data_IF_704469546934
#
_entry.id   IF_704469546934
#
_cell.length_a   1.000
_cell.length_b   1.000
_cell.length_c   1.000
_cell.angle_alpha   90.00
_cell.angle_beta   90.00
_cell.angle_gamma   90.00
#
_symmetry.space_group_name_H-M   'P 1'
#
loop_
_entity.id
_entity.type
_entity.pdbx_description
1 polymer ?
#
# COMPACT_ATOMS: atom_id res chain seq x y z
N UNK A 1 2.95 26.56 -15.32
CA UNK A 1 2.79 25.32 -15.55
C UNK A 1 1.76 25.59 -13.66
N UNK A 2 2.32 26.64 -12.90
CA UNK A 2 1.35 26.67 -11.39
C UNK A 2 0.54 27.21 -11.46
N UNK A 3 -0.08 28.12 -12.53
CA UNK A 3 -0.90 28.96 -13.20
C UNK A 3 -1.96 28.32 -13.47
N UNK A 4 -2.00 27.51 -14.42
CA UNK A 4 -2.91 26.58 -15.09
C UNK A 4 -3.36 25.64 -14.23
N UNK A 5 -2.55 25.13 -13.36
CA UNK A 5 -3.15 23.97 -11.96
C UNK A 5 -3.96 25.10 -10.71
N UNK A 6 -3.90 25.99 -10.82
CA UNK A 6 -4.66 27.06 -10.03
C UNK A 6 -5.86 27.39 -10.93
N UNK A 7 -5.65 27.95 -12.11
CA UNK A 7 -7.29 27.98 -12.51
C UNK A 7 -7.90 27.01 -12.65
N UNK A 8 -7.06 25.53 -12.76
CA UNK A 8 -8.07 24.06 -13.03
C UNK A 8 -9.04 23.73 -11.81
N UNK A 9 -8.20 24.03 -10.31
CA UNK A 9 -8.47 23.72 -9.32
C UNK A 9 -9.77 25.00 -8.91
N UNK A 10 -9.19 26.18 -9.18
CA UNK A 10 -10.50 26.83 -8.77
C UNK A 10 -12.08 26.50 -10.19
N UNK A 11 -11.27 26.35 -11.41
CA UNK A 11 -12.69 25.84 -12.17
C UNK A 11 -13.76 24.65 -11.25
N UNK A 12 -12.68 23.51 -11.01
CA UNK A 12 -13.21 22.78 -10.36
C UNK A 12 -14.12 22.78 -9.22
N UNK A 13 -13.30 23.51 -7.91
CA UNK A 13 -14.91 24.07 -7.25
C UNK A 13 -15.63 24.94 -7.29
N UNK A 14 -15.05 25.78 -8.74
CA UNK A 14 -16.58 26.42 -8.86
C UNK A 14 -17.47 25.29 -9.50
N UNK A 15 -17.44 24.37 -10.34
CA UNK A 15 -18.46 23.29 -10.36
C UNK A 15 -18.99 22.32 -9.45
N UNK A 16 -17.94 22.13 -8.50
CA UNK A 16 -18.80 20.86 -7.92
C UNK A 16 -19.01 21.66 -6.28
N UNK A 17 -19.55 22.78 -6.05
CA UNK A 17 -19.72 23.73 -5.24
C UNK A 17 -20.45 22.50 -3.74
N UNK A 18 -21.26 21.32 -3.68
CA UNK A 18 -21.47 20.36 -3.03
C UNK A 18 -20.32 19.43 -2.50
N UNK A 19 -19.31 19.82 -3.41
CA UNK A 19 -17.68 18.50 -3.00
C UNK A 19 -18.02 16.95 -3.66
N UNK A 20 -19.45 17.16 -4.25
CA UNK A 20 -19.80 15.46 -4.47
C UNK A 20 -19.05 15.09 -5.07
N UNK A 21 -18.15 14.92 -5.93
CA UNK A 21 -17.21 14.39 -7.08
C UNK A 21 -15.87 14.11 -6.23
N UNK A 22 -15.75 15.69 -5.35
CA UNK A 22 -14.81 15.45 -4.43
C UNK A 22 -14.71 14.02 -3.27
N UNK A 23 -15.82 14.20 -2.49
CA UNK A 23 -16.64 12.95 -1.81
C UNK A 23 -16.52 11.48 -2.30
N UNK A 24 -17.10 11.50 -3.43
CA UNK A 24 -17.30 10.31 -4.14
C UNK A 24 -15.39 9.15 -4.66
N UNK A 25 -14.51 10.24 -4.90
CA UNK A 25 -13.37 10.14 -5.47
C UNK A 25 -12.47 9.36 -3.77
N UNK A 26 -12.74 10.03 -2.86
CA UNK A 26 -11.92 10.25 -1.61
C UNK A 26 -12.80 8.92 -1.22
N UNK A 27 -13.54 8.74 -0.81
CA UNK A 27 -14.61 7.53 -0.55
C UNK A 27 -14.04 6.17 -1.49
N UNK A 28 -14.36 6.45 -2.76
CA UNK A 28 -13.37 5.23 -3.38
C UNK A 28 -12.11 4.72 -2.95
N UNK A 29 -11.23 5.84 -2.55
CA UNK A 29 -9.89 5.46 -2.46
C UNK A 29 -9.74 5.06 -0.97
N UNK A 30 -10.51 5.29 0.15
CA UNK A 30 -10.63 4.87 1.40
C UNK A 30 -11.23 3.55 1.38
N UNK A 31 -12.30 3.25 0.31
CA UNK A 31 -12.62 1.90 0.56
C UNK A 31 -11.77 0.73 -0.06
N UNK A 32 -10.74 1.71 -0.85
CA UNK A 32 -9.86 0.48 -1.45
C UNK A 32 -8.51 0.18 -0.46
N UNK A 33 -8.26 1.11 0.48
CA UNK A 33 -7.73 1.13 1.27
C UNK A 33 -8.06 0.47 2.24
N UNK A 34 -8.80 0.35 2.74
CA UNK A 34 -9.74 -0.51 3.97
C UNK A 34 -9.90 -2.41 3.20
N UNK A 35 -10.17 -2.40 1.79
CA UNK A 35 -9.75 -3.79 1.31
C UNK A 35 -8.34 -4.64 1.41
N UNK A 36 -7.64 -3.33 1.10
CA UNK A 36 -5.94 -3.90 0.60
C UNK A 36 -5.84 -4.15 2.25
N UNK A 37 -6.39 -3.13 3.17
CA UNK A 37 -5.71 -3.65 5.08
C UNK A 37 -6.19 -4.81 5.28
N UNK A 38 -7.95 -5.23 4.92
CA UNK A 38 -8.23 -6.34 5.23
C UNK A 38 -7.47 -7.79 4.57
N UNK A 39 -7.60 -7.60 3.54
CA UNK A 39 -6.51 -8.64 3.03
C UNK A 39 -4.88 -9.09 3.74
N UNK A 40 -4.46 -7.22 4.15
CA UNK A 40 -3.73 -7.98 4.78
C UNK A 40 -3.31 -8.10 6.54
N UNK A 41 -5.12 -8.15 6.74
CA UNK A 41 -5.24 -8.36 8.55
C UNK A 41 -4.56 -7.28 9.49
N UNK A 42 -4.91 -5.94 8.30
CA UNK A 42 -4.05 -4.81 9.49
C UNK A 42 -5.46 -4.20 9.89
N UNK A 43 -5.09 -3.17 10.91
CA UNK A 43 -6.50 -2.14 11.37
C UNK A 43 -6.11 -0.79 10.53
N UNK A 44 -6.83 -0.49 10.24
CA UNK A 44 -7.11 0.74 9.38
C UNK A 44 -7.10 1.86 10.23
N UNK A 45 -5.90 2.91 9.96
CA UNK A 45 -6.25 4.34 10.22
C UNK A 45 -6.56 4.82 9.69
N UNK A 46 -7.85 5.82 9.91
CA UNK A 46 -8.32 6.48 9.25
C UNK A 46 -7.88 8.14 9.75
N UNK A 47 -7.20 8.67 8.78
CA UNK A 47 -7.03 10.38 9.22
C UNK A 47 -8.14 11.49 8.20
N UNK A 48 -8.80 11.80 8.83
CA UNK A 48 -9.35 12.88 8.05
C UNK A 48 -8.79 13.83 6.82
N UNK A 49 -7.78 14.04 7.23
CA UNK A 49 -6.65 14.93 6.30
C UNK A 49 -5.78 14.10 5.40
N UNK A 50 -6.11 12.61 5.31
CA UNK A 50 -5.59 12.03 4.04
C UNK A 50 -6.34 11.70 2.72
N UNK A 51 -5.84 12.15 1.60
CA UNK A 51 -6.19 12.08 0.41
C UNK A 51 -7.03 10.58 0.36
N UNK A 52 -6.01 9.71 0.95
CA UNK A 52 -6.50 8.24 0.41
C UNK A 52 -5.79 7.79 -0.92
N UNK A 53 -4.85 8.63 -1.93
CA UNK A 53 -4.65 8.32 -3.36
C UNK A 53 -3.59 7.44 -3.16
N UNK A 54 -2.91 7.28 -2.26
CA UNK A 54 -1.75 6.40 -2.38
C UNK A 54 -1.52 5.89 -0.66
N UNK A 55 -1.45 4.97 -0.67
CA UNK A 55 -0.83 4.39 0.69
C UNK A 55 0.45 3.83 0.65
N UNK A 56 1.13 3.67 1.40
CA UNK A 56 2.56 2.92 2.01
C UNK A 56 2.29 1.93 3.33
N UNK A 57 2.90 0.89 2.94
CA UNK A 57 3.01 -0.60 4.19
C UNK A 57 4.45 -0.56 4.02
N UNK A 58 4.97 -0.43 5.16
CA UNK A 58 6.60 -0.65 5.49
C UNK A 58 5.99 -2.07 6.06
N UNK A 59 6.69 -3.08 5.17
CA UNK A 59 6.28 -4.24 5.02
C UNK A 59 7.62 -4.97 6.21
N UNK A 60 8.56 -4.61 6.69
CA UNK A 60 9.53 -4.88 7.86
C UNK A 60 9.10 -4.51 9.07
N UNK A 61 7.97 -3.45 9.67
CA UNK A 61 7.21 -2.93 10.45
C UNK A 61 5.99 -3.96 10.58
N UNK A 62 5.80 -4.27 9.36
CA UNK A 62 4.43 -5.34 9.81
C UNK A 62 4.83 -6.56 9.84
N UNK A 63 5.90 -7.08 9.44
CA UNK A 63 6.43 -8.52 9.64
C UNK A 63 7.25 -8.50 11.20
N UNK A 64 7.78 -7.23 12.15
CA UNK A 64 7.87 -7.42 13.28
C UNK A 64 6.80 -7.56 13.94
N UNK A 65 5.32 -6.75 13.76
CA UNK A 65 3.80 -6.92 14.23
C UNK A 65 3.38 -7.98 14.26
N UNK A 66 3.14 -8.60 13.33
CA UNK A 66 2.72 -9.89 13.01
C UNK A 66 3.64 -11.44 13.62
N UNK A 67 5.23 -11.11 13.33
CA UNK A 67 5.41 -12.62 13.26
C UNK A 67 6.72 -12.38 14.67
N UNK A 68 6.88 -10.93 14.63
CA UNK A 68 7.98 -10.81 15.94
C UNK A 68 9.41 -9.89 15.36
N UNK A 69 10.20 -9.74 16.35
CA UNK A 69 10.98 -9.06 15.97
C UNK A 69 12.54 -10.00 15.03
N UNK A 70 12.42 -11.19 15.39
CA UNK A 70 13.51 -12.00 15.17
C UNK A 70 13.43 -12.66 13.70
N UNK A 71 11.54 -12.91 13.25
CA UNK A 71 11.50 -13.01 11.54
C UNK A 71 11.81 -11.83 10.84
N UNK A 72 11.57 -10.36 11.73
CA UNK A 72 11.56 -9.29 10.76
C UNK A 72 12.95 -9.12 10.83
N UNK A 73 14.20 -9.33 11.71
CA UNK A 73 15.47 -9.07 11.42
C UNK A 73 16.33 -10.26 10.25
N UNK A 74 15.42 -11.62 10.36
CA UNK A 74 15.64 -12.40 9.11
C UNK A 74 15.25 -11.76 7.66
N UNK A 75 14.39 -11.39 7.61
CA UNK A 75 13.80 -10.56 6.76
C UNK A 75 15.24 -9.39 6.11
N UNK A 76 15.17 -8.93 6.72
CA UNK A 76 16.04 -7.28 6.62
C UNK A 76 17.69 -7.98 6.11
N UNK A 77 17.91 -8.96 6.89
CA UNK A 77 19.61 -9.69 6.71
C UNK A 77 19.59 -10.59 5.66
N UNK A 78 18.32 -10.94 5.16
CA UNK A 78 18.30 -12.03 3.61
C UNK A 78 17.79 -11.60 2.55
N UNK A 79 17.03 -10.53 3.00
CA UNK A 79 16.11 -10.20 1.36
C UNK A 79 16.41 -8.42 1.19
N UNK A 80 16.20 -8.35 0.49
CA UNK A 80 15.73 -6.42 -0.20
C UNK A 80 14.29 -6.45 -0.20
N UNK A 81 14.17 -5.01 -0.61
CA UNK A 81 12.76 -4.73 -0.61
C UNK A 81 12.51 -5.59 -2.45
N UNK A 82 13.49 -4.84 -3.06
CA UNK A 82 13.38 -5.50 -4.49
C UNK A 82 13.46 -6.57 -4.80
N UNK A 83 13.85 -7.75 -3.93
CA UNK A 83 13.10 -9.02 -3.86
C UNK A 83 11.47 -9.59 -4.09
N UNK A 84 10.90 -8.58 -2.72
CA UNK A 84 9.81 -9.03 -2.59
C UNK A 84 8.83 -8.88 -4.09
N UNK A 85 9.47 -7.33 -4.16
CA UNK A 85 8.54 -6.75 -4.90
C UNK A 85 9.02 -7.58 -6.64
N UNK A 86 9.79 -7.75 -6.60
CA UNK A 86 10.42 -9.12 -8.01
C UNK A 86 9.13 -10.46 -7.71
N UNK A 87 9.31 -10.82 -6.73
CA UNK A 87 8.36 -12.17 -6.73
C UNK A 87 6.83 -11.88 -6.51
N UNK A 88 6.24 -10.76 -6.17
CA UNK A 88 5.23 -9.53 -6.63
C UNK A 88 4.93 -10.09 -8.37
N UNK A 89 6.10 -9.19 -9.14
CA UNK A 89 5.72 -8.84 -10.36
C UNK A 89 5.76 -10.51 -11.22
N UNK A 90 6.55 -11.38 -11.03
CA UNK A 90 6.98 -12.40 -11.50
C UNK A 90 5.86 -13.28 -10.88
N UNK A 91 5.51 -13.81 -10.07
CA UNK A 91 4.99 -14.68 -9.22
C UNK A 91 3.12 -14.61 -9.44
N UNK A 92 3.00 -13.46 -8.88
CA UNK A 92 1.45 -12.99 -8.89
C UNK A 92 1.02 -11.92 -9.62
N UNK A 93 1.70 -11.52 -11.01
CA UNK A 93 0.97 -9.87 -11.66
C UNK A 93 1.07 -9.33 -10.99
N UNK A 94 1.72 -8.93 -10.02
CA UNK A 94 1.57 -7.60 -9.00
C UNK A 94 2.71 -6.98 -8.99
N UNK A 95 2.86 -5.49 -9.23
CA UNK A 95 3.12 -4.32 -9.63
C UNK A 95 3.30 -2.87 -8.69
N UNK A 96 4.12 -3.61 -7.58
CA UNK A 96 4.07 -2.40 -6.63
C UNK A 96 5.16 -1.46 -6.89
N UNK A 97 5.50 0.02 -6.21
CA UNK A 97 6.55 0.72 -5.74
C UNK A 97 7.10 0.93 -4.95
N UNK A 98 8.38 0.81 -5.27
CA UNK A 98 9.17 1.26 -3.78
C UNK A 98 9.30 2.42 -3.10
N UNK A 99 9.06 2.12 -1.94
CA UNK A 99 9.14 4.01 -1.03
C UNK A 99 10.09 4.97 -1.12
N UNK A 100 11.51 3.74 -1.58
CA UNK A 100 12.81 4.54 -1.26
C UNK A 100 12.90 6.21 -2.12
N UNK A 101 12.41 6.00 -3.32
CA UNK A 101 12.05 6.96 -4.70
C UNK A 101 11.57 7.99 -4.55
N UNK A 102 10.71 7.94 -3.09
CA UNK A 102 9.66 9.15 -2.32
C UNK A 102 9.71 9.69 -1.25
N UNK A 103 11.27 9.47 -1.03
CA UNK A 103 11.29 10.23 0.51
C UNK A 103 10.87 9.15 1.38
N UNK A 104 10.70 7.76 1.47
CA UNK A 104 9.97 6.94 2.41
C UNK A 104 10.85 6.39 2.90
N UNK A 105 10.66 5.11 3.32
CA UNK A 105 11.64 4.04 4.06
C UNK A 105 11.92 3.16 3.05
N UNK A 106 12.97 2.69 3.08
CA UNK A 106 13.46 1.47 2.67
C UNK A 106 12.84 0.37 1.58
N UNK A 107 12.15 0.27 3.15
CA UNK A 107 11.29 -1.21 3.39
C UNK A 107 9.58 -0.81 2.60
N UNK A 108 9.14 0.72 2.69
CA UNK A 108 8.09 1.15 2.42
C UNK A 108 7.86 0.69 1.05
N UNK A 109 6.22 -0.08 0.75
CA UNK A 109 5.73 -0.78 -0.01
C UNK A 109 4.54 0.44 -0.04
N UNK A 110 4.61 1.12 -1.81
CA UNK A 110 3.46 2.39 -2.22
C UNK A 110 2.51 1.70 -3.12
N UNK A 111 1.77 1.85 -2.92
CA UNK A 111 0.49 0.96 -3.35
C UNK A 111 -0.49 2.47 -3.76
N UNK A 112 -1.04 2.94 -5.29
CA UNK A 112 -1.80 3.67 -5.99
C UNK A 112 -3.12 3.37 -5.56
N UNK A 113 -4.37 4.10 -5.00
CA UNK A 113 -5.63 3.50 -4.94
C UNK A 113 -6.44 3.68 -5.59
N UNK A 114 -5.71 4.29 -6.95
CA UNK A 114 -6.98 4.86 -8.00
C UNK A 114 -7.27 4.03 -9.10
N UNK A 115 -6.18 3.11 -9.02
CA UNK A 115 -6.05 2.60 -10.45
C UNK A 115 -6.52 1.05 -11.11
N UNK A 116 -7.04 0.62 -9.87
CA UNK A 116 -7.12 -0.39 -10.33
C UNK A 116 -8.84 -0.34 -9.71
N UNK A 117 -9.54 -1.90 -9.60
CA UNK A 117 -11.25 -1.97 -9.30
C UNK A 117 -10.76 -2.47 -8.07
N UNK A 118 -12.05 -2.40 -6.91
CA UNK A 118 -11.44 -3.21 -5.53
C UNK A 118 -11.30 -4.10 -5.31
N UNK A 119 -11.91 -5.46 -5.86
CA UNK A 119 -11.11 -6.56 -5.60
C UNK A 119 -9.85 -6.55 -5.83
N UNK A 120 -8.92 -5.81 -6.88
CA UNK A 120 -7.68 -6.18 -6.82
C UNK A 120 -7.04 -5.73 -5.63
N UNK A 121 -7.65 -4.79 -4.79
CA UNK A 121 -6.75 -4.18 -3.67
C UNK A 121 -6.94 -5.29 -2.53
N UNK A 122 -8.15 -6.17 -2.26
CA UNK A 122 -8.37 -7.34 -1.59
C UNK A 122 -6.89 -8.03 -1.73
N UNK A 123 -6.86 -8.57 -2.90
CA UNK A 123 -6.20 -9.64 -3.93
C UNK A 123 -4.74 -9.18 -3.49
N UNK A 124 -4.28 -7.97 -3.50
CA UNK A 124 -2.62 -7.48 -3.14
C UNK A 124 -2.70 -7.57 -1.74
N UNK A 125 -3.41 -7.26 -1.08
CA UNK A 125 -3.53 -7.84 0.49
C UNK A 125 -3.24 -8.92 1.08
N UNK A 126 -3.80 -9.68 0.84
CA UNK A 126 -4.17 -11.38 0.87
C UNK A 126 -2.80 -11.93 0.19
N UNK A 127 -2.40 -11.49 -1.14
CA UNK A 127 -0.76 -11.68 -2.08
C UNK A 127 -0.03 -11.68 -1.09
N UNK A 128 0.18 -10.77 -0.52
CA UNK A 128 1.79 -9.97 0.32
C UNK A 128 1.31 -10.87 2.00
N UNK A 129 0.04 -11.34 2.22
CA UNK A 129 0.51 -11.75 3.99
C UNK A 129 0.67 -13.35 3.28
N UNK A 130 0.17 -13.93 2.11
CA UNK A 130 1.11 -15.30 1.30
C UNK A 130 2.27 -15.38 1.49
N UNK A 131 2.73 -14.41 1.04
CA UNK A 131 4.17 -14.26 1.27
C UNK A 131 5.01 -14.33 2.21
N UNK A 132 4.61 -13.41 3.13
CA UNK A 132 5.04 -13.28 4.73
C UNK A 132 4.76 -14.56 5.33
N UNK A 133 3.49 -15.46 5.11
CA UNK A 133 3.29 -16.92 5.61
C UNK A 133 4.25 -17.13 5.36
N UNK A 134 4.52 -17.63 4.02
CA UNK A 134 5.37 -18.49 3.32
C UNK A 134 6.76 -18.73 3.54
N UNK A 135 7.75 -17.00 3.94
CA UNK A 135 8.55 -17.04 3.98
C UNK A 135 8.60 -17.45 5.56
N UNK A 136 8.03 -17.01 6.28
CA UNK A 136 7.90 -17.07 8.06
C UNK A 136 8.01 -18.45 8.42
N UNK A 137 7.40 -19.37 7.49
CA UNK A 137 7.06 -21.00 8.14
C UNK A 137 8.38 -21.49 7.58
N UNK A 138 9.20 -20.93 6.37
CA UNK A 138 10.80 -21.60 5.94
C UNK A 138 11.37 -21.37 6.86
N UNK A 139 11.12 -19.71 7.12
CA UNK A 139 12.40 -19.65 8.30
C UNK A 139 12.11 -20.55 9.72
N UNK A 140 11.17 -20.67 10.13
CA UNK A 140 10.75 -21.88 11.53
C UNK A 140 11.31 -23.09 11.16
N UNK A 141 10.89 -23.39 10.01
CA UNK A 141 11.76 -24.93 9.59
C UNK A 141 12.75 -24.84 9.61
N UNK A 142 13.85 -23.73 9.52
CA UNK A 142 15.70 -23.86 9.31
C UNK A 142 15.93 -23.52 10.96
N UNK A 143 15.58 -23.15 11.75
CA UNK A 143 16.10 -23.33 12.98
C UNK A 143 15.93 -24.73 13.78
#
# INVERSE_FOLDING_TARGET
PQQVQMAFFCGFALVDLENNYKNLTIDICKRRKELLCEGLELKVFNNPHYASYYTEINILDWARIEYGIDFAKFIEENYTPFDILYDLAKNYSIILLNGDGFASSRWGLRVSLANLNDESYLEIGKTLRFIFNTLNQHWESSK
#
